data_IF_269044684722
#
_entry.id   IF_269044684722
#
_cell.length_a   1.000
_cell.length_b   1.000
_cell.length_c   1.000
_cell.angle_alpha   90.00
_cell.angle_beta   90.00
_cell.angle_gamma   90.00
#
_symmetry.space_group_name_H-M   'P 1'
#
loop_
_entity.id
_entity.type
_entity.pdbx_description
1 polymer ?
#
# COMPACT_ATOMS: atom_id res chain seq x y z
N UNK A 1 -4.95 -1.71 18.11
CA UNK A 1 -5.46 -2.24 16.82
C UNK A 1 -4.93 -3.24 16.48
N UNK A 2 -3.19 -3.86 17.32
CA UNK A 2 -2.90 -5.32 17.19
C UNK A 2 -3.68 -5.70 18.18
N UNK A 3 -4.46 -5.52 19.13
CA UNK A 3 -5.23 -6.36 19.94
C UNK A 3 -6.86 -6.36 19.33
N UNK A 4 -7.31 -5.42 18.27
CA UNK A 4 -8.30 -5.62 17.82
C UNK A 4 -8.23 -6.28 16.61
N UNK A 5 -6.76 -6.53 15.85
CA UNK A 5 -6.43 -8.08 14.73
C UNK A 5 -6.62 -9.41 15.53
N UNK A 6 -6.25 -9.14 16.78
CA UNK A 6 -6.04 -10.40 17.69
C UNK A 6 -7.52 -10.62 18.33
N UNK A 7 -8.41 -10.16 18.33
CA UNK A 7 -9.85 -10.23 19.29
C UNK A 7 -10.33 -10.68 17.33
N UNK A 8 -9.87 -10.54 15.99
CA UNK A 8 -10.80 -11.02 15.00
C UNK A 8 -10.48 -12.08 14.57
N UNK A 9 -8.80 -12.73 14.51
CA UNK A 9 -8.64 -13.80 14.82
C UNK A 9 -8.87 -14.48 15.84
N UNK A 10 -9.33 -14.34 17.06
CA UNK A 10 -9.95 -15.47 17.76
C UNK A 10 -11.16 -15.80 17.92
N UNK A 11 -11.63 -14.60 17.44
CA UNK A 11 -13.25 -15.21 16.30
C UNK A 11 -12.91 -16.56 15.31
N UNK A 12 -12.07 -16.25 14.47
CA UNK A 12 -11.21 -17.45 13.57
C UNK A 12 -11.27 -18.78 14.69
N UNK A 13 -11.42 -18.77 15.59
CA UNK A 13 -10.67 -20.01 16.56
C UNK A 13 -11.57 -20.70 17.40
N UNK A 14 -12.87 -20.39 17.71
CA UNK A 14 -14.20 -20.90 18.35
C UNK A 14 -14.49 -21.97 18.12
N UNK A 15 -13.64 -22.75 16.82
CA UNK A 15 -14.44 -23.66 16.31
C UNK A 15 -13.79 -25.20 16.93
N UNK A 16 -12.83 -24.82 18.29
CA UNK A 16 -11.87 -26.38 18.33
C UNK A 16 -11.67 -26.68 20.44
N UNK A 17 -13.25 -27.25 20.58
CA UNK A 17 -12.77 -28.18 21.65
C UNK A 17 -12.20 -28.90 21.51
N UNK A 18 -11.08 -29.04 22.04
CA UNK A 18 -9.85 -29.85 22.93
C UNK A 18 -10.81 -30.27 24.26
N UNK A 19 -10.83 -32.32 24.22
CA UNK A 19 -11.50 -32.93 24.99
C UNK A 19 -10.22 -33.15 26.20
N UNK A 20 -11.20 -32.95 27.40
CA UNK A 20 -10.93 -32.77 29.25
C UNK A 20 -9.13 -33.51 29.35
N UNK A 21 -8.54 -33.14 29.98
CA UNK A 21 -7.17 -33.81 30.21
C UNK A 21 -6.75 -35.22 30.92
N UNK A 22 -6.35 -35.99 30.31
CA UNK A 22 -6.02 -37.10 30.97
C UNK A 22 -4.44 -37.38 31.93
N UNK A 23 -4.89 -37.91 33.03
CA UNK A 23 -3.70 -37.77 34.49
C UNK A 23 -2.62 -38.34 33.85
N UNK A 24 -1.25 -37.99 33.74
CA UNK A 24 -0.09 -38.83 33.50
C UNK A 24 0.58 -39.60 34.72
N UNK A 25 0.35 -40.83 34.92
CA UNK A 25 1.65 -41.69 36.02
C UNK A 25 2.66 -41.89 35.11
N UNK A 26 3.85 -42.20 36.00
CA UNK A 26 4.95 -42.35 35.32
C UNK A 26 5.89 -43.33 34.69
N UNK A 27 6.72 -43.02 34.11
CA UNK A 27 7.05 -44.03 32.81
C UNK A 27 8.22 -45.58 33.13
N UNK A 28 8.00 -46.07 31.99
CA UNK A 28 8.80 -47.58 31.75
C UNK A 28 9.51 -47.57 30.61
N UNK A 29 10.43 -47.93 30.38
CA UNK A 29 11.38 -48.05 28.97
C UNK A 29 11.01 -48.27 27.84
N UNK A 30 11.88 -47.68 27.12
CA UNK A 30 12.27 -48.14 25.34
C UNK A 30 12.16 -49.28 24.77
N UNK A 31 11.12 -49.15 23.50
CA UNK A 31 11.37 -50.14 22.45
C UNK A 31 11.51 -49.60 21.15
N UNK A 32 12.14 -50.63 20.23
CA UNK A 32 12.43 -50.11 18.93
C UNK A 32 11.80 -48.94 17.90
N UNK A 33 12.42 -48.85 17.10
CA UNK A 33 11.29 -47.85 16.17
C UNK A 33 10.57 -48.16 14.98
N UNK A 34 9.14 -48.57 15.26
CA UNK A 34 8.46 -49.13 13.96
C UNK A 34 7.81 -48.28 13.08
N UNK A 35 8.34 -48.42 11.71
CA UNK A 35 8.03 -48.07 10.62
C UNK A 35 6.62 -47.05 10.51
N UNK A 36 6.57 -46.05 10.76
CA UNK A 36 5.28 -44.76 10.13
C UNK A 36 4.33 -45.12 9.30
N UNK A 37 3.65 -45.88 8.94
CA UNK A 37 2.50 -46.27 8.09
C UNK A 37 1.79 -44.35 8.32
N UNK A 38 2.11 -43.86 7.51
CA UNK A 38 1.23 -42.40 7.00
C UNK A 38 -0.16 -43.23 6.71
N UNK A 39 -1.14 -42.63 6.98
CA UNK A 39 -2.44 -43.23 7.16
C UNK A 39 -2.99 -41.79 5.95
N UNK A 40 -3.90 -42.52 4.57
CA UNK A 40 -3.90 -41.72 3.56
C UNK A 40 -5.27 -41.08 4.41
N UNK A 41 -5.96 -40.91 5.46
CA UNK A 41 -6.46 -40.01 5.91
C UNK A 41 -6.25 -38.44 6.21
N UNK A 42 -5.29 -38.34 6.40
CA UNK A 42 -4.28 -37.16 6.87
C UNK A 42 -4.21 -36.34 5.29
N UNK A 43 -4.05 -36.51 4.51
CA UNK A 43 -4.46 -36.19 2.99
C UNK A 43 -5.73 -35.77 2.40
N UNK A 44 -6.79 -36.51 2.77
CA UNK A 44 -7.99 -36.19 3.09
C UNK A 44 -8.71 -34.74 3.55
N UNK A 45 -8.31 -34.06 4.59
CA UNK A 45 -8.58 -33.41 5.33
C UNK A 45 -7.70 -32.32 4.93
N UNK A 46 -6.67 -32.34 3.96
CA UNK A 46 -5.88 -30.98 3.62
C UNK A 46 -6.90 -30.83 2.24
N UNK A 47 -7.43 -31.18 1.67
CA UNK A 47 -8.70 -31.66 0.72
C UNK A 47 -10.21 -30.39 0.93
N UNK A 48 -10.29 -30.64 2.43
CA UNK A 48 -11.22 -29.76 3.20
C UNK A 48 -10.97 -28.38 3.86
N UNK A 49 -10.06 -28.06 3.76
CA UNK A 49 -9.79 -26.34 3.89
C UNK A 49 -9.45 -25.68 2.71
N UNK A 50 -9.60 -26.13 1.72
CA UNK A 50 -9.22 -25.87 0.45
C UNK A 50 -11.08 -24.55 0.04
N UNK A 51 -11.69 -25.21 0.51
CA UNK A 51 -13.02 -24.05 0.51
C UNK A 51 -13.33 -23.05 1.45
N UNK A 52 -12.65 -23.36 2.67
CA UNK A 52 -12.69 -22.59 3.47
C UNK A 52 -11.67 -21.06 3.19
N UNK A 53 -9.94 -22.11 2.88
CA UNK A 53 -9.57 -20.98 2.16
C UNK A 53 -9.82 -20.30 1.60
N UNK A 54 -10.60 -21.01 -0.04
CA UNK A 54 -11.59 -19.99 -1.35
C UNK A 54 -12.45 -19.22 -0.77
N UNK A 55 -13.32 -19.43 0.47
CA UNK A 55 -14.23 -18.47 1.40
C UNK A 55 -13.62 -17.26 1.48
N UNK A 56 -12.79 -17.62 2.72
CA UNK A 56 -12.01 -16.39 3.63
C UNK A 56 -11.08 -15.31 2.24
N UNK A 57 -10.28 -16.33 1.01
CA UNK A 57 -9.53 -15.75 -0.19
C UNK A 57 -10.49 -14.84 -1.18
N UNK A 58 -11.72 -15.46 -1.35
CA UNK A 58 -12.71 -14.59 -1.86
C UNK A 58 -13.10 -13.21 -1.33
N UNK A 59 -12.71 -13.21 -0.06
CA UNK A 59 -13.22 -12.30 0.97
C UNK A 59 -12.20 -10.87 1.22
N UNK A 60 -11.00 -11.26 0.63
CA UNK A 60 -10.10 -10.76 0.79
C UNK A 60 -9.13 -9.80 -0.11
N UNK A 61 -9.40 -10.42 -1.28
CA UNK A 61 -8.85 -10.08 -2.73
C UNK A 61 -10.33 -9.36 -2.63
N UNK A 62 -9.85 -7.98 -3.94
CA UNK A 62 -10.81 -7.07 -4.28
C UNK A 62 -11.93 -8.30 -5.21
N UNK A 63 -13.23 -8.53 -4.71
CA UNK A 63 -14.29 -9.31 -4.86
C UNK A 63 -14.54 -9.87 -5.99
N UNK A 64 -14.61 -8.76 -6.75
CA UNK A 64 -14.43 -8.56 -8.61
C UNK A 64 -13.02 -9.86 -8.84
N UNK A 65 -11.96 -9.64 -8.11
CA UNK A 65 -10.63 -10.35 -8.82
C UNK A 65 -10.40 -11.92 -7.73
N UNK A 66 -10.85 -11.80 -6.92
CA UNK A 66 -10.78 -13.05 -6.11
C UNK A 66 -10.50 -14.39 -6.68
N UNK A 67 -10.76 -14.71 -7.86
CA UNK A 67 -10.91 -15.78 -9.20
C UNK A 67 -9.88 -15.84 -10.23
N UNK A 68 -8.82 -14.18 -10.30
CA UNK A 68 -7.90 -14.40 -11.02
C UNK A 68 -6.49 -14.15 -10.40
N UNK A 69 -5.38 -14.07 -11.28
CA UNK A 69 -4.01 -14.47 -10.97
C UNK A 69 -3.52 -12.76 -10.22
N UNK A 70 -4.46 -11.71 -10.42
CA UNK A 70 -4.11 -10.48 -9.22
C UNK A 70 -4.78 -10.64 -7.91
N UNK A 71 -5.77 -11.34 -8.09
CA UNK A 71 -6.52 -11.75 -7.00
C UNK A 71 -5.38 -12.14 -5.83
N UNK A 72 -5.04 -13.55 -6.25
CA UNK A 72 -4.15 -14.40 -5.72
C UNK A 72 -2.69 -13.30 -5.42
N UNK A 73 -2.13 -12.20 -6.32
CA UNK A 73 -1.29 -11.52 -5.64
C UNK A 73 -1.30 -11.06 -4.48
N UNK A 74 -2.53 -10.08 -4.62
CA UNK A 74 -3.24 -8.97 -3.61
C UNK A 74 -3.07 -9.78 -2.12
N UNK A 75 -4.01 -11.19 -1.97
CA UNK A 75 -4.06 -12.05 -0.69
C UNK A 75 -2.57 -12.08 -0.57
N UNK A 76 -1.71 -12.95 -1.49
CA UNK A 76 -0.58 -13.57 -0.78
C UNK A 76 0.50 -12.40 -0.58
N UNK A 77 0.34 -10.64 -0.74
CA UNK A 77 0.73 -9.38 -0.22
C UNK A 77 1.09 -9.05 0.80
N UNK A 78 -0.40 -9.39 1.23
CA UNK A 78 -0.78 -9.46 2.83
C UNK A 78 0.15 -9.56 3.76
N UNK A 79 0.20 -11.14 4.02
CA UNK A 79 1.46 -11.97 5.27
C UNK A 79 2.85 -11.32 5.16
N UNK A 80 3.76 -10.69 3.46
CA UNK A 80 4.86 -9.88 3.62
C UNK A 80 4.08 -8.51 4.36
N UNK A 81 3.23 -7.99 3.98
CA UNK A 81 2.65 -6.43 4.70
C UNK A 81 3.39 -6.54 5.90
N UNK A 82 2.43 -7.49 6.66
CA UNK A 82 2.30 -7.84 8.63
C UNK A 82 3.44 -7.92 8.66
N UNK A 83 4.72 -9.22 8.16
CA UNK A 83 5.78 -9.15 8.34
C UNK A 83 6.50 -7.90 8.31
N UNK A 84 6.60 -6.76 7.35
CA UNK A 84 7.16 -5.61 7.74
C UNK A 84 6.65 -4.46 8.74
N UNK A 85 5.33 -4.59 8.96
CA UNK A 85 4.64 -3.93 9.89
C UNK A 85 5.44 -4.28 11.39
N UNK A 86 5.55 -5.69 11.32
CA UNK A 86 6.16 -6.42 12.84
C UNK A 86 7.84 -5.75 13.12
N UNK A 87 8.06 -6.25 11.82
CA UNK A 87 9.83 -5.79 11.98
C UNK A 87 10.22 -4.26 11.92
N UNK A 88 9.82 -3.37 11.27
CA UNK A 88 9.68 -1.83 11.08
C UNK A 88 9.26 -1.50 12.52
N UNK A 89 8.13 -1.90 12.95
CA UNK A 89 7.85 -1.59 14.18
C UNK A 89 8.74 -1.91 15.78
N UNK A 90 9.72 -2.64 15.13
CA UNK A 90 10.76 -2.68 16.55
C UNK A 90 10.87 -1.95 17.02
N UNK A 91 11.01 -1.54 18.26
CA UNK A 91 11.05 -0.04 18.83
C UNK A 91 12.64 0.63 18.68
N UNK A 92 13.55 -0.65 18.66
CA UNK A 92 15.35 -0.01 18.41
C UNK A 92 15.47 0.67 17.13
N UNK A 93 14.38 0.21 15.97
CA UNK A 93 14.29 0.93 14.81
C UNK A 93 13.94 2.36 14.59
N UNK A 94 13.62 2.79 16.16
CA UNK A 94 13.46 4.36 15.83
C UNK A 94 12.36 4.81 14.84
N UNK A 95 11.60 4.26 14.08
CA UNK A 95 10.69 4.06 12.94
C UNK A 95 9.49 5.62 13.94
N UNK A 96 9.76 6.70 13.09
CA UNK A 96 8.88 7.77 13.39
C UNK A 96 7.58 7.18 13.61
N UNK A 97 6.93 7.78 14.95
CA UNK A 97 5.58 6.93 15.29
C UNK A 97 4.37 7.24 14.42
N UNK A 98 4.34 8.63 13.82
CA UNK A 98 3.22 8.97 12.77
C UNK A 98 3.60 8.51 11.34
N UNK A 99 4.52 7.85 10.70
CA UNK A 99 5.04 7.02 10.02
C UNK A 99 4.37 6.07 9.77
N UNK A 100 5.21 5.18 10.62
CA UNK A 100 4.51 3.79 11.58
C UNK A 100 2.89 3.96 11.20
N UNK A 101 2.97 5.12 12.43
CA UNK A 101 0.91 4.35 12.21
C UNK A 101 0.36 4.87 10.56
N UNK A 102 1.25 5.90 9.30
CA UNK A 102 0.60 6.00 8.33
C UNK A 102 0.85 4.53 7.46
N UNK A 103 2.16 3.57 7.48
CA UNK A 103 1.84 2.33 7.03
C UNK A 103 0.86 1.37 7.96
N UNK A 104 0.42 1.31 9.04
CA UNK A 104 -0.40 0.84 9.54
C UNK A 104 -1.93 1.06 9.69
N UNK A 105 -2.23 2.44 8.52
CA UNK A 105 -3.42 2.83 8.53
C UNK A 105 -3.35 2.73 6.73
N UNK A 106 -2.60 1.87 6.00
CA UNK A 106 -2.36 1.57 4.69
C UNK A 106 -3.68 0.19 4.95
N UNK A 107 -3.82 -0.25 5.90
CA UNK A 107 -4.91 -1.60 6.39
C UNK A 107 -5.80 -1.21 5.99
N UNK A 108 -6.19 -0.07 6.37
CA UNK A 108 -7.82 0.71 6.39
C UNK A 108 -8.33 0.74 4.69
N UNK A 109 -7.25 1.42 3.81
CA UNK A 109 -7.56 1.64 2.63
C UNK A 109 -7.66 -0.33 2.40
N UNK A 110 -6.80 -1.70 2.37
CA UNK A 110 -6.89 -2.62 2.27
C UNK A 110 -8.37 -3.09 2.44
N UNK A 111 -8.71 -2.63 3.61
CA UNK A 111 -9.80 -3.15 4.13
C UNK A 111 -11.10 -2.25 3.58
N UNK A 112 -10.78 -1.24 3.21
CA UNK A 112 -12.07 0.04 2.24
C UNK A 112 -12.44 -0.64 0.71
N UNK A 113 -11.11 -1.46 0.42
CA UNK A 113 -11.43 -1.73 -1.42
C UNK A 113 -12.57 -3.15 -1.35
N UNK A 114 -12.13 -3.50 -0.27
CA UNK A 114 -13.58 -4.97 0.13
C UNK A 114 -14.66 -4.74 -0.20
N UNK A 115 -15.37 -3.86 0.71
CA UNK A 115 -16.53 -3.59 0.62
C UNK A 115 -17.19 -2.62 -0.70
N UNK A 116 -16.27 -1.79 -1.28
CA UNK A 116 -15.71 -0.63 -1.98
C UNK A 116 -16.19 -1.72 -3.44
N UNK A 117 -15.63 -2.44 -3.42
CA UNK A 117 -15.63 -3.39 -4.42
C UNK A 117 -16.33 -4.60 -4.61
N UNK A 118 -17.02 -5.23 -3.48
CA UNK A 118 -18.76 -5.41 -3.33
C UNK A 118 -19.52 -4.91 -3.80
N UNK A 119 -20.05 -3.34 -3.69
CA UNK A 119 -20.94 -3.00 -3.80
C UNK A 119 -20.77 -2.31 -5.44
N UNK A 120 -19.54 -2.29 -5.83
CA UNK A 120 -19.61 -2.04 -7.63
C UNK A 120 -19.85 -3.20 -8.16
N UNK A 121 -19.41 -4.00 -8.13
CA UNK A 121 -19.75 -5.95 -8.21
C UNK A 121 -21.12 -6.05 -8.33
N UNK A 122 -21.67 -6.27 -7.21
CA UNK A 122 -23.20 -6.60 -6.74
C UNK A 122 -24.26 -5.54 -7.13
N UNK A 123 -24.13 -4.31 -6.96
CA UNK A 123 -25.29 -2.99 -7.26
C UNK A 123 -24.64 -2.60 -9.01
N UNK A 124 -23.78 -1.98 -9.16
CA UNK A 124 -23.45 -1.97 -10.74
C UNK A 124 -23.40 -2.92 -11.68
N UNK A 125 -22.59 -3.92 -11.16
CA UNK A 125 -22.28 -5.14 -12.10
C UNK A 125 -20.80 -4.44 -12.76
N UNK A 126 -19.64 -3.51 -12.45
CA UNK A 126 -18.46 -3.13 -13.03
C UNK A 126 -17.85 -3.75 -12.09
N UNK A 127 -16.26 -3.17 -12.13
CA UNK A 127 -15.06 -3.24 -11.35
C UNK A 127 -15.02 -2.32 -10.47
N UNK A 128 -14.43 -2.27 -9.27
CA UNK A 128 -14.15 -1.10 -8.49
C UNK A 128 -13.64 0.31 -9.38
N UNK A 129 -12.46 -0.30 -10.30
CA UNK A 129 -11.40 0.77 -10.96
C UNK A 129 -12.87 1.52 -11.76
N UNK A 130 -13.93 1.07 -12.31
CA UNK A 130 -15.00 1.91 -12.82
C UNK A 130 -15.94 2.52 -12.27
N UNK A 131 -16.00 2.38 -11.18
CA UNK A 131 -17.16 3.29 -10.01
C UNK A 131 -16.27 4.42 -9.22
N UNK A 132 -16.29 5.81 -9.82
CA UNK A 132 -15.44 6.52 -9.95
C UNK A 132 -15.96 6.95 -8.58
N UNK A 133 -16.60 7.15 -7.64
CA UNK A 133 -17.17 7.77 -6.37
C UNK A 133 -16.63 6.95 -4.90
N UNK A 134 -16.85 5.32 -5.72
CA UNK A 134 -16.32 4.27 -4.99
C UNK A 134 -14.86 4.20 -4.57
N UNK A 135 -14.31 4.29 -6.03
CA UNK A 135 -13.18 4.20 -6.27
C UNK A 135 -11.97 5.31 -5.40
N UNK A 136 -12.51 6.66 -6.07
CA UNK A 136 -11.97 7.64 -5.50
C UNK A 136 -11.84 7.78 -4.28
N UNK A 137 -13.28 7.45 -2.84
CA UNK A 137 -13.25 7.34 -1.88
C UNK A 137 -12.51 6.41 -1.02
N UNK A 138 -12.02 5.04 -1.85
CA UNK A 138 -11.19 3.83 -1.17
C UNK A 138 -9.60 4.94 -1.68
N UNK A 139 -9.06 5.46 -2.72
CA UNK A 139 -8.00 5.60 -2.66
C UNK A 139 -8.01 7.08 -2.31
N UNK A 140 -8.44 7.60 -1.59
CA UNK A 140 -8.13 8.52 -0.99
C UNK A 140 -7.34 8.49 0.90
N UNK A 141 -7.86 7.06 0.96
CA UNK A 141 -7.45 6.82 1.84
C UNK A 141 -5.73 6.18 2.04
N UNK A 142 -5.06 5.93 0.54
CA UNK A 142 -3.44 5.97 0.41
C UNK A 142 -3.21 7.33 0.19
N UNK A 143 -3.59 8.20 -0.71
CA UNK A 143 -3.24 9.69 -0.46
C UNK A 143 -2.73 9.43 1.46
N UNK A 144 -4.02 9.76 2.16
CA UNK A 144 -3.62 9.85 3.79
C UNK A 144 -2.38 8.91 4.34
N UNK A 145 -2.58 7.48 3.57
CA UNK A 145 -1.33 6.67 4.37
C UNK A 145 -0.15 7.66 3.89
N UNK A 146 0.07 7.81 2.56
CA UNK A 146 1.31 8.12 2.17
C UNK A 146 1.52 10.24 2.54
N UNK A 147 1.00 10.94 3.21
CA UNK A 147 1.41 12.18 3.76
C UNK A 147 1.55 11.65 5.28
N UNK A 148 0.74 10.75 6.11
CA UNK A 148 1.17 10.10 7.23
C UNK A 148 2.96 9.38 7.72
N UNK A 149 3.16 8.49 6.26
CA UNK A 149 4.14 8.43 6.37
C UNK A 149 5.37 9.75 5.94
N UNK A 150 5.32 10.30 4.92
CA UNK A 150 6.10 11.59 4.58
C UNK A 150 6.44 12.84 6.03
N UNK A 151 5.02 13.02 6.49
CA UNK A 151 4.93 14.18 7.45
C UNK A 151 6.03 13.51 8.49
N UNK A 152 5.66 11.64 8.65
CA UNK A 152 6.43 11.46 10.34
C UNK A 152 7.83 11.10 9.81
N UNK A 153 8.33 10.66 8.64
CA UNK A 153 9.88 11.05 8.77
C UNK A 153 10.32 12.12 8.55
N UNK A 154 9.39 13.53 7.74
CA UNK A 154 9.90 14.27 7.66
C UNK A 154 10.13 15.12 9.70
N UNK A 155 9.13 15.20 10.08
CA UNK A 155 9.43 15.72 11.77
C UNK A 155 10.55 14.92 12.03
N UNK A 156 10.62 13.96 12.23
CA UNK A 156 11.70 13.16 12.57
C UNK A 156 12.97 13.42 12.25
N UNK A 157 13.16 13.80 10.97
CA UNK A 157 14.72 14.28 10.16
C UNK A 157 15.04 15.85 11.06
N UNK A 158 13.88 16.62 11.30
CA UNK A 158 13.88 18.03 11.94
C UNK A 158 13.95 17.85 13.17
N UNK A 159 13.61 16.97 13.95
CA UNK A 159 14.11 16.75 15.04
C UNK A 159 12.82 16.99 15.99
N UNK A 160 11.85 17.54 15.25
CA UNK A 160 10.33 17.86 15.85
C UNK A 160 9.62 16.48 15.91
N UNK A 161 9.95 15.76 17.05
CA UNK A 161 9.17 15.78 18.40
C UNK A 161 7.50 15.52 18.80
N UNK A 162 6.87 15.87 18.10
CA UNK A 162 5.54 16.31 18.20
C UNK A 162 4.66 15.62 18.14
N UNK A 163 4.38 15.03 19.84
CA UNK A 163 3.78 14.13 20.39
C UNK A 163 2.56 14.58 19.93
N UNK A 164 2.01 15.87 20.23
CA UNK A 164 0.94 16.26 20.49
C UNK A 164 0.37 16.75 18.80
N UNK A 165 0.81 17.57 17.97
CA UNK A 165 0.43 17.00 16.63
C UNK A 165 0.28 15.86 15.72
N UNK A 166 1.45 15.25 16.35
CA UNK A 166 1.14 13.64 15.86
C UNK A 166 -0.06 13.24 16.08
N UNK A 167 -0.85 13.67 17.32
CA UNK A 167 -2.48 12.39 18.22
C UNK A 167 -3.45 13.57 17.38
N UNK A 168 -3.02 14.50 16.43
CA UNK A 168 -4.47 15.32 16.01
C UNK A 168 -4.39 14.62 14.61
N UNK A 169 -3.24 14.72 13.97
CA UNK A 169 -3.27 14.25 12.55
C UNK A 169 -3.84 12.71 12.74
N UNK A 170 -3.39 11.94 13.63
CA UNK A 170 -4.15 10.20 13.92
C UNK A 170 -4.96 10.79 13.34
N UNK A 171 -5.86 11.47 14.48
CA UNK A 171 -7.60 11.41 14.61
C UNK A 171 -8.00 12.13 13.28
N UNK A 172 -7.52 12.67 12.91
CA UNK A 172 -8.33 13.43 11.36
C UNK A 172 -8.04 12.37 10.51
N UNK A 173 -7.28 11.60 10.53
CA UNK A 173 -6.88 10.58 9.71
C UNK A 173 -8.20 9.25 9.59
N UNK A 174 -7.97 8.83 11.08
CA UNK A 174 -9.19 7.73 11.38
C UNK A 174 -10.49 8.43 11.39
N UNK A 175 -10.82 9.61 11.43
CA UNK A 175 -11.91 10.59 10.97
C UNK A 175 -12.42 10.57 9.41
N UNK A 176 -11.58 10.80 9.08
CA UNK A 176 -11.56 10.28 7.45
C UNK A 176 -12.35 8.82 6.87
N UNK A 177 -11.52 8.20 7.45
CA UNK A 177 -11.46 6.80 7.58
C UNK A 177 -12.71 6.80 7.73
N UNK A 178 -13.45 7.15 8.78
CA UNK A 178 -15.14 6.77 8.86
C UNK A 178 -15.91 7.49 8.57
N UNK A 179 -15.26 8.62 7.75
CA UNK A 179 -16.40 9.07 6.81
C UNK A 179 -16.03 8.33 5.20
N UNK A 180 -15.25 7.58 4.94
CA UNK A 180 -14.83 6.93 3.63
C UNK A 180 -15.93 5.77 3.88
N UNK A 181 -15.94 5.09 4.89
CA UNK A 181 -16.75 3.76 5.40
C UNK A 181 -18.39 4.17 5.65
N UNK A 182 -18.80 5.17 5.96
CA UNK A 182 -19.90 6.17 6.10
C UNK A 182 -20.32 6.33 4.61
N UNK A 183 -19.99 6.43 3.51
CA UNK A 183 -20.12 7.19 2.55
C UNK A 183 -20.38 5.61 1.36
N UNK A 184 -19.63 5.38 2.24
CA UNK A 184 -19.46 3.91 1.11
C UNK A 184 -20.54 2.87 1.41
N UNK A 185 -21.36 2.68 2.47
CA UNK A 185 -22.54 2.09 3.35
C UNK A 185 -23.81 2.71 2.99
N UNK A 186 -23.44 4.21 2.97
CA UNK A 186 -24.94 4.85 2.52
C UNK A 186 -25.36 5.28 1.14
N UNK A 187 -24.36 5.17 0.20
CA UNK A 187 -24.11 5.67 -1.62
C UNK A 187 -24.72 5.36 -2.16
N UNK A 188 -25.75 3.85 -1.49
CA UNK A 188 -26.38 3.08 -2.73
C UNK A 188 -28.00 4.15 -1.88
N UNK A 189 -28.13 4.12 -1.50
CA UNK A 189 -29.12 4.70 -0.55
C UNK A 189 -29.46 6.17 -0.97
N UNK A 190 -28.43 6.95 -1.69
CA UNK A 190 -28.63 8.15 -2.08
C UNK A 190 -28.64 8.30 -3.64
N UNK A 191 -28.91 7.70 -4.17
CA UNK A 191 -29.09 7.33 -5.37
C UNK A 191 -28.10 7.61 -6.40
N UNK A 192 -26.88 7.46 -6.16
CA UNK A 192 -25.06 7.56 -7.18
C UNK A 192 -25.61 6.06 -7.67
N UNK A 193 -25.30 6.42 -9.49
CA UNK A 193 -24.57 5.81 -10.42
C UNK A 193 -23.45 5.18 -10.12
N UNK A 194 -22.83 3.99 -10.71
CA UNK A 194 -21.53 3.66 -10.86
C UNK A 194 -20.19 4.28 -11.05
N UNK A 195 -21.13 5.52 -12.30
CA UNK A 195 -20.00 6.49 -13.20
C UNK A 195 -20.18 7.80 -12.23
N UNK A 196 -20.75 8.56 -10.97
CA UNK A 196 -21.41 9.25 -10.32
C UNK A 196 -19.37 9.87 -9.73
N UNK A 197 -19.31 10.82 -10.36
CA UNK A 197 -18.17 11.57 -10.34
C UNK A 197 -17.72 11.68 -8.64
N UNK A 198 -16.38 10.85 -8.42
CA UNK A 198 -16.15 11.04 -6.98
C UNK A 198 -15.97 12.81 -6.82
N UNK A 199 -16.64 13.35 -5.72
CA UNK A 199 -16.53 14.76 -4.92
C UNK A 199 -18.06 15.33 -5.95
N UNK A 200 -18.73 14.72 -6.81
CA UNK A 200 -19.03 15.73 -7.62
C UNK A 200 -18.36 15.83 -8.89
N UNK A 201 -17.25 15.82 -8.90
CA UNK A 201 -16.27 15.93 -9.99
C UNK A 201 -15.86 17.31 -9.85
N UNK A 202 -15.86 18.51 -8.96
CA UNK A 202 -15.49 19.26 -8.68
C UNK A 202 -13.84 19.50 -9.16
N UNK A 203 -13.73 20.44 -10.03
CA UNK A 203 -12.57 20.59 -11.06
C UNK A 203 -13.01 20.51 -12.14
N UNK A 204 -14.07 19.25 -12.62
CA UNK A 204 -14.05 18.94 -13.87
C UNK A 204 -14.28 19.83 -14.90
N UNK A 205 -14.04 20.40 -15.85
CA UNK A 205 -14.34 20.70 -17.06
C UNK A 205 -15.42 20.81 -17.38
N UNK A 206 -16.34 21.74 -17.97
CA UNK A 206 -17.86 21.52 -18.86
C UNK A 206 -17.74 20.18 -20.36
N UNK A 207 -18.43 20.02 -20.27
CA UNK A 207 -18.29 19.07 -21.87
C UNK A 207 -18.25 20.16 -22.82
N UNK A 208 -18.47 21.16 -22.89
CA UNK A 208 -18.76 22.11 -24.11
C UNK A 208 -17.07 22.65 -24.48
N UNK A 209 -16.51 22.85 -23.20
CA UNK A 209 -15.19 23.08 -22.57
C UNK A 209 -14.31 22.11 -23.23
N UNK A 210 -14.24 21.12 -22.55
CA UNK A 210 -13.45 19.84 -23.02
C UNK A 210 -13.56 19.78 -24.54
N UNK A 211 -14.82 19.81 -25.18
CA UNK A 211 -15.26 19.45 -26.74
C UNK A 211 -14.38 20.35 -27.79
N UNK A 212 -14.34 21.78 -26.70
CA UNK A 212 -13.49 22.79 -27.80
C UNK A 212 -11.71 22.34 -27.62
N UNK A 213 -11.47 21.81 -26.69
CA UNK A 213 -9.88 21.46 -26.91
C UNK A 213 -9.61 20.86 -28.42
N UNK A 214 -8.43 21.52 -28.71
CA UNK A 214 -7.88 21.08 -30.09
C UNK A 214 -7.55 19.98 -30.33
N UNK A 215 -7.18 18.95 -29.16
CA UNK A 215 -6.64 17.62 -29.69
C UNK A 215 -7.26 16.48 -29.03
N UNK A 216 -8.54 16.78 -28.43
CA UNK A 216 -9.72 16.11 -28.32
C UNK A 216 -10.16 15.04 -29.65
N UNK A 217 -9.50 13.67 -29.28
CA UNK A 217 -9.81 12.77 -30.62
C UNK A 217 -11.62 11.96 -30.78
N UNK A 218 -11.54 11.72 -29.12
CA UNK A 218 -12.51 11.00 -28.96
C UNK A 218 -13.27 11.69 -27.82
N UNK A 219 -14.78 11.33 -27.70
CA UNK A 219 -15.43 11.19 -26.47
C UNK A 219 -14.86 10.97 -25.34
N UNK A 220 -15.41 11.49 -24.05
CA UNK A 220 -14.62 10.97 -22.67
C UNK A 220 -15.97 9.53 -22.52
N UNK A 221 -15.64 8.51 -22.06
CA UNK A 221 -16.54 7.34 -22.04
C UNK A 221 -16.84 7.29 -20.79
N UNK A 222 -17.86 6.42 -20.52
CA UNK A 222 -18.80 6.66 -19.27
C UNK A 222 -17.74 6.47 -17.75
N UNK A 223 -16.42 5.17 -17.73
CA UNK A 223 -15.57 5.25 -16.92
C UNK A 223 -14.69 5.32 -16.80
N UNK A 224 -14.48 6.86 -17.47
CA UNK A 224 -13.49 7.80 -17.36
C UNK A 224 -13.21 8.19 -16.14
N UNK A 225 -12.33 8.22 -15.04
CA UNK A 225 -12.32 9.00 -13.77
C UNK A 225 -12.32 10.45 -14.03
N UNK A 226 -12.93 11.18 -13.12
CA UNK A 226 -13.30 12.58 -12.63
C UNK A 226 -11.65 12.78 -12.43
N UNK A 227 -11.51 14.51 -12.01
CA UNK A 227 -10.28 14.98 -11.68
C UNK A 227 -10.13 14.84 -10.31
N UNK A 228 -10.59 14.49 -9.48
CA UNK A 228 -11.03 14.69 -8.22
C UNK A 228 -9.80 13.14 -7.98
N UNK A 229 -10.50 12.42 -8.50
CA UNK A 229 -10.04 10.63 -8.61
C UNK A 229 -8.54 11.03 -9.12
N UNK A 230 -8.60 11.40 -10.43
CA UNK A 230 -6.98 11.65 -11.06
C UNK A 230 -5.62 12.54 -10.18
N UNK A 231 -6.61 13.74 -9.33
CA UNK A 231 -5.60 14.05 -8.49
C UNK A 231 -4.86 13.25 -7.14
N UNK A 232 -6.38 12.07 -6.76
CA UNK A 232 -5.44 11.61 -5.95
C UNK A 232 -4.80 10.22 -6.27
N UNK A 233 -4.60 10.09 -7.53
CA UNK A 233 -3.76 8.71 -8.12
C UNK A 233 -2.42 9.95 -8.46
N UNK A 234 -2.48 10.95 -9.18
CA UNK A 234 -1.52 11.92 -9.21
C UNK A 234 -0.48 12.08 -7.83
N UNK A 235 -1.54 12.52 -7.19
CA UNK A 235 -1.04 12.49 -5.66
C UNK A 235 -0.37 11.05 -5.26
N UNK A 236 -0.97 10.42 -5.06
CA UNK A 236 -0.49 9.29 -4.27
C UNK A 236 1.04 8.70 -4.67
N UNK A 237 1.22 9.09 -5.93
CA UNK A 237 2.56 8.77 -6.71
C UNK A 237 3.65 9.56 -6.40
N UNK A 238 3.07 11.04 -6.53
CA UNK A 238 4.27 12.25 -5.61
C UNK A 238 4.45 11.89 -4.19
N UNK A 239 3.72 11.50 -3.77
CA UNK A 239 3.38 11.51 -2.17
C UNK A 239 4.61 10.09 -2.01
N UNK A 240 4.41 9.12 -2.28
CA UNK A 240 5.08 8.25 -2.30
C UNK A 240 6.64 8.11 -2.82
N UNK A 241 7.07 8.88 -3.67
CA UNK A 241 8.36 9.23 -3.80
C UNK A 241 9.12 10.42 -3.09
N UNK A 242 8.05 10.98 -2.46
CA UNK A 242 8.20 12.36 -1.40
C UNK A 242 8.75 11.43 -0.33
N UNK A 243 7.85 10.36 0.16
CA UNK A 243 7.90 9.49 1.18
C UNK A 243 9.34 8.46 1.21
N UNK A 244 10.06 8.33 -0.32
CA UNK A 244 10.71 7.11 -0.46
C UNK A 244 12.19 8.34 -0.03
N UNK A 245 12.14 9.90 -0.19
CA UNK A 245 13.17 10.35 -0.49
C UNK A 245 13.41 10.62 0.91
N UNK A 246 12.54 10.92 1.71
CA UNK A 246 12.54 11.40 3.56
C UNK A 246 13.14 9.64 3.87
N UNK A 247 12.63 8.57 4.02
CA UNK A 247 13.43 7.20 3.99
C UNK A 247 14.85 7.07 3.96
N UNK A 248 14.90 8.20 2.33
CA UNK A 248 16.76 7.66 2.09
C UNK A 248 17.49 9.10 3.16
N UNK A 249 17.28 9.91 3.18
CA UNK A 249 17.52 10.64 4.41
C UNK A 249 17.49 10.56 5.68
N UNK A 250 16.56 9.38 5.93
CA UNK A 250 16.78 9.00 7.60
C UNK A 250 17.47 7.79 7.98
N UNK A 251 18.50 7.47 6.89
CA UNK A 251 19.47 6.48 6.97
C UNK A 251 20.53 7.53 7.55
N UNK A 252 20.50 8.96 7.27
CA UNK A 252 21.81 9.39 8.01
C UNK A 252 21.39 10.51 9.58
N UNK A 253 19.82 10.35 9.58
CA UNK A 253 19.28 10.86 10.72
C UNK A 253 19.63 9.76 12.00
N UNK A 254 19.45 8.19 11.38
CA UNK A 254 19.55 6.86 12.35
C UNK A 254 20.83 6.67 12.49
N UNK A 255 22.03 7.10 11.98
CA UNK A 255 23.40 6.59 11.50
C UNK A 255 23.12 5.29 10.92
N UNK A 256 21.92 4.42 10.41
CA UNK A 256 21.97 3.11 9.80
C UNK A 256 21.45 3.34 8.65
N UNK A 257 22.65 2.88 7.34
CA UNK A 257 22.34 2.97 6.12
C UNK A 257 21.55 2.23 5.66
N UNK A 258 20.95 0.77 6.29
CA UNK A 258 19.86 -0.19 5.97
C UNK A 258 18.40 0.42 5.18
N UNK A 259 17.95 2.05 5.85
CA UNK A 259 17.01 2.30 5.62
C UNK A 259 17.00 2.91 4.22
N UNK A 260 18.72 3.22 3.30
CA UNK A 260 18.79 3.04 1.99
C UNK A 260 18.00 1.92 0.90
N UNK A 261 18.30 0.61 1.87
CA UNK A 261 17.50 -0.66 1.13
C UNK A 261 16.16 -0.27 1.71
N UNK A 262 15.68 0.57 2.58
CA UNK A 262 14.16 0.45 2.52
C UNK A 262 13.77 1.11 1.62
N UNK A 263 14.30 2.30 1.17
CA UNK A 263 14.11 2.86 -0.16
C UNK A 263 13.42 2.45 -1.11
N UNK A 264 14.57 1.46 -1.55
CA UNK A 264 15.14 0.28 -2.56
C UNK A 264 13.95 -0.32 -2.53
N UNK A 265 13.24 -0.96 -1.58
CA UNK A 265 12.21 -2.22 -1.01
C UNK A 265 10.80 -1.39 -1.42
N UNK A 266 10.91 -0.13 -0.96
CA UNK A 266 9.64 0.91 -1.84
C UNK A 266 8.83 1.34 -3.40
N UNK A 267 10.17 0.75 -3.76
CA UNK A 267 10.49 1.06 -5.99
C UNK A 267 9.21 0.40 -6.01
N UNK A 268 9.30 -1.10 -6.00
CA UNK A 268 8.01 -2.10 -6.65
C UNK A 268 6.68 -1.59 -6.27
N UNK A 269 6.34 -0.95 -5.15
CA UNK A 269 5.23 -0.36 -4.96
C UNK A 269 4.92 1.05 -5.76
N UNK A 270 5.91 1.78 -6.26
CA UNK A 270 5.93 3.01 -7.07
C UNK A 270 4.99 2.56 -8.58
N UNK A 271 6.07 1.37 -9.00
CA UNK A 271 5.53 0.69 -10.03
C UNK A 271 4.55 0.66 -10.14
N UNK A 272 3.95 -0.65 -8.80
CA UNK A 272 2.41 -0.51 -9.10
C UNK A 272 1.42 0.32 -9.02
N UNK A 273 1.39 1.50 -7.95
CA UNK A 273 0.40 2.62 -8.86
C UNK A 273 0.57 2.91 -10.02
N UNK A 274 2.15 3.29 -10.86
CA UNK A 274 2.02 3.86 -11.72
C UNK A 274 1.17 2.48 -12.80
N UNK A 275 1.29 1.29 -12.77
CA UNK A 275 0.43 0.51 -13.61
C UNK A 275 -0.75 0.41 -13.08
N UNK A 276 -1.62 0.82 -12.40
CA UNK A 276 -2.87 0.89 -11.58
C UNK A 276 -3.24 2.88 -12.77
N UNK A 277 -2.42 3.37 -12.54
CA UNK A 277 -2.64 5.04 -13.42
C UNK A 277 -2.77 4.56 -14.59
N UNK A 278 -1.91 3.69 -15.29
CA UNK A 278 -1.92 3.36 -16.70
C UNK A 278 -2.59 2.47 -17.13
N UNK A 279 -3.43 1.54 -16.69
CA UNK A 279 -4.97 1.02 -16.98
C UNK A 279 -5.86 1.78 -16.77
N UNK A 280 -6.08 3.03 -15.89
CA UNK A 280 -7.26 4.11 -15.97
C UNK A 280 -6.96 5.24 -17.17
N UNK A 281 -6.02 5.22 -17.49
CA UNK A 281 -5.44 6.36 -18.52
C UNK A 281 -6.04 5.48 -19.79
N UNK A 282 -6.15 4.24 -19.74
CA UNK A 282 -6.88 3.28 -20.85
C UNK A 282 -7.89 3.51 -21.04
N UNK A 283 -8.75 4.11 -19.89
CA UNK A 283 -10.44 3.87 -19.43
C UNK A 283 -10.44 1.86 -19.15
N UNK A 284 -9.66 1.24 -18.28
CA UNK A 284 -9.75 0.08 -17.74
C UNK A 284 -10.09 -1.07 -19.37
N UNK A 285 -9.65 -1.46 -20.02
CA UNK A 285 -9.85 -2.42 -21.53
C UNK A 285 -9.77 -3.33 -20.70
N UNK A 286 -10.40 -4.47 -21.56
CA UNK A 286 -10.32 -5.57 -21.01
C UNK A 286 -8.92 -6.15 -22.11
N UNK A 287 -8.06 -5.59 -22.51
CA UNK A 287 -7.47 -6.25 -23.42
C UNK A 287 -6.08 -5.49 -22.84
N UNK A 288 -6.31 -4.92 -21.84
CA UNK A 288 -5.22 -4.22 -20.60
C UNK A 288 -5.18 -5.11 -19.46
N UNK A 289 -6.54 -6.20 -19.43
CA UNK A 289 -6.20 -6.29 -17.76
C UNK A 289 -4.68 -6.88 -17.09
N UNK A 290 -3.77 -7.50 -18.20
CA UNK A 290 -2.04 -7.99 -17.33
C UNK A 290 -1.98 -6.77 -16.48
N UNK A 291 -2.26 -5.51 -17.02
CA UNK A 291 -1.57 -4.29 -15.97
C UNK A 291 -2.01 -4.25 -14.43
N UNK A 292 -3.20 -4.71 -14.47
CA UNK A 292 -4.01 -5.48 -12.85
C UNK A 292 -3.20 -6.22 -12.50
N UNK A 293 -2.68 -7.34 -13.27
CA UNK A 293 -2.29 -8.92 -13.06
C UNK A 293 -0.88 -7.76 -12.54
N UNK A 294 0.03 -7.20 -12.99
CA UNK A 294 1.37 -6.43 -13.09
C UNK A 294 1.10 -5.49 -11.82
N UNK A 295 0.54 -4.86 -11.62
CA UNK A 295 0.04 -4.08 -10.14
C UNK A 295 -0.02 -5.13 -8.85
N UNK A 296 -0.48 -6.24 -9.29
CA UNK A 296 -0.37 -7.24 -8.24
C UNK A 296 0.58 -7.68 -7.81
N UNK A 297 0.88 -8.07 -8.98
CA UNK A 297 2.11 -8.95 -8.82
C UNK A 297 3.60 -7.58 -8.02
N UNK A 298 3.78 -6.41 -8.23
CA UNK A 298 4.26 -5.84 -7.98
C UNK A 298 4.14 -5.03 -6.68
N UNK A 299 2.69 -5.25 -6.31
CA UNK A 299 2.08 -5.32 -4.70
C UNK A 299 3.09 -6.42 -4.14
N UNK A 300 2.89 -7.61 -4.11
CA UNK A 300 3.21 -8.66 -3.54
C UNK A 300 4.88 -8.38 -3.58
N UNK A 301 5.47 -8.15 -4.64
CA UNK A 301 7.13 -8.17 -5.09
C UNK A 301 7.62 -6.91 -3.73
N UNK A 302 6.81 -5.24 -3.58
CA UNK A 302 6.81 -4.65 -3.05
C UNK A 302 6.84 -4.74 -1.54
N UNK A 303 5.71 -5.73 -1.05
CA UNK A 303 5.66 -5.95 0.23
C UNK A 303 6.40 -6.64 1.06
N UNK A 304 7.03 -7.91 0.07
CA UNK A 304 8.35 -8.48 0.27
C UNK A 304 9.16 -7.97 0.56
N UNK A 305 9.73 -7.00 -0.25
CA UNK A 305 11.01 -6.45 0.06
C UNK A 305 11.08 -5.40 0.87
N UNK A 306 9.71 -4.75 0.82
CA UNK A 306 9.78 -4.01 2.36
C UNK A 306 9.53 -4.71 3.63
N UNK A 307 9.22 -6.43 3.75
CA UNK A 307 9.79 -7.22 4.76
C UNK A 307 10.67 -7.47 4.93
N UNK A 308 11.66 -7.83 3.72
CA UNK A 308 13.11 -8.03 3.91
C UNK A 308 14.32 -6.51 4.43
N UNK A 309 13.75 -5.77 3.79
CA UNK A 309 14.55 -4.20 4.54
C UNK A 309 13.90 -3.86 5.68
N UNK A 310 12.98 -4.42 6.43
CA UNK A 310 12.34 -4.21 7.86
C UNK A 310 13.15 -5.03 8.47
N UNK A 311 13.47 -6.80 8.18
CA UNK A 311 14.34 -7.70 8.77
C UNK A 311 15.30 -7.42 8.99
N UNK A 312 16.08 -6.06 8.35
CA UNK A 312 17.47 -6.21 7.76
C UNK A 312 17.70 -4.75 8.79
N UNK A 313 16.85 -3.81 8.98
CA UNK A 313 16.57 -2.94 9.85
C UNK A 313 17.02 -3.40 11.52
N UNK A 314 15.68 -4.04 11.59
CA UNK A 314 15.56 -4.92 13.20
C UNK A 314 16.64 -5.60 13.65
N UNK A 315 16.79 -6.46 12.78
CA UNK A 315 18.39 -7.20 12.92
C UNK A 315 19.91 -6.09 13.57
N UNK A 316 19.75 -5.31 12.48
CA UNK A 316 21.10 -4.27 12.91
C UNK A 316 20.36 -3.63 14.00
N UNK A 317 19.48 -3.60 14.33
CA UNK A 317 19.00 -2.71 15.71
C UNK A 317 19.32 -3.61 17.72
N UNK A 318 19.44 -5.03 16.55
CA UNK A 318 19.59 -5.96 17.75
C UNK A 318 18.40 -6.92 17.93
N UNK A 319 17.34 -6.87 16.90
CA UNK A 319 15.69 -7.83 17.02
C UNK A 319 16.70 -9.08 17.11
N UNK A 320 16.06 -10.21 17.74
CA UNK A 320 16.49 -11.66 18.04
C UNK A 320 15.39 -12.55 18.10
N UNK A 321 15.56 -13.75 18.11
CA UNK A 321 14.47 -14.90 18.54
C UNK A 321 13.63 -14.63 19.71
N UNK A 322 14.33 -14.14 20.60
CA UNK A 322 13.71 -13.77 22.06
C UNK A 322 12.74 -12.97 22.21
N UNK A 323 12.48 -11.69 21.06
CA UNK A 323 11.54 -11.18 20.54
C UNK A 323 10.11 -11.41 20.65
N UNK A 324 10.08 -12.46 20.09
CA UNK A 324 8.75 -13.24 20.26
C UNK A 324 8.79 -13.97 20.92
N UNK A 325 9.19 -14.04 21.81
CA UNK A 325 8.55 -14.55 23.36
C UNK A 325 7.76 -13.23 24.52
N UNK A 326 5.97 -13.12 24.34
CA UNK A 326 5.27 -12.09 24.77
C UNK A 326 5.73 -12.39 26.24
N UNK A 327 6.28 -13.14 27.01
CA UNK A 327 6.22 -13.57 28.20
C UNK A 327 7.91 -13.13 28.80
N UNK A 328 8.59 -12.83 28.49
CA UNK A 328 9.93 -12.31 28.88
C UNK A 328 9.71 -11.12 29.22
N UNK A 329 9.88 -11.17 30.44
CA UNK A 329 10.09 -9.94 31.53
C UNK A 329 10.91 -9.31 31.86
N UNK A 330 12.51 -9.87 31.09
CA UNK A 330 13.16 -9.00 31.13
C UNK A 330 13.75 -7.78 29.98
N UNK A 331 12.41 -7.44 29.17
CA UNK A 331 12.12 -6.73 28.59
C UNK A 331 12.13 -5.36 29.30
N UNK A 332 11.25 -5.25 30.11
CA UNK A 332 10.80 -4.39 30.80
C UNK A 332 11.87 -3.23 31.66
N UNK A 333 13.13 -3.88 32.00
CA UNK A 333 14.00 -3.41 32.91
C UNK A 333 15.11 -3.17 31.93
N UNK A 334 15.29 -2.97 30.84
CA UNK A 334 16.57 -2.65 30.26
C UNK A 334 16.58 -1.33 29.05
N UNK A 335 15.81 -0.23 29.67
CA UNK A 335 15.77 0.60 29.16
C UNK A 335 17.26 1.12 28.60
N UNK A 336 18.02 0.68 27.48
CA UNK A 336 19.51 1.25 27.13
C UNK A 336 19.02 2.34 26.74
N UNK A 337 20.11 3.47 27.23
CA UNK A 337 19.62 4.67 26.19
C UNK A 337 19.99 4.83 24.67
N UNK A 338 19.41 4.70 24.20
CA UNK A 338 19.53 4.98 22.38
C UNK A 338 20.07 6.14 22.33
N UNK A 339 21.27 6.22 21.32
CA UNK A 339 21.89 7.83 20.87
C UNK A 339 21.05 8.79 20.48
N UNK A 340 21.31 10.17 20.58
CA UNK A 340 20.38 10.89 19.83
C UNK A 340 20.18 10.65 18.60
N UNK A 341 18.82 11.06 17.83
CA UNK A 341 18.91 11.44 16.43
C UNK A 341 19.46 12.46 15.80
N UNK A 342 20.48 12.40 14.50
CA UNK A 342 20.47 13.39 14.36
C UNK A 342 19.88 14.49 13.64
N UNK A 343 19.48 15.93 13.66
CA UNK A 343 18.83 16.35 12.70
C UNK A 343 19.00 16.99 11.52
N UNK A 344 18.56 17.40 10.56
CA UNK A 344 18.69 17.97 8.65
C UNK A 344 18.09 18.97 9.11
N UNK A 345 18.25 19.99 8.25
CA UNK A 345 17.42 21.17 7.87
C UNK A 345 16.20 21.28 7.14
N UNK A 346 15.28 21.72 7.94
CA UNK A 346 14.02 21.86 7.02
C UNK A 346 14.02 22.53 6.17
N UNK A 347 13.38 21.48 5.03
CA UNK A 347 12.69 22.30 3.83
C UNK A 347 11.35 23.24 4.31
N UNK A 348 11.38 24.49 3.09
CA UNK A 348 10.38 25.46 3.50
C UNK A 348 8.88 24.54 3.59
N UNK A 349 8.21 24.26 4.61
CA UNK A 349 6.59 23.42 4.00
C UNK A 349 5.87 23.93 3.27
N UNK A 350 5.40 25.67 3.03
CA UNK A 350 4.96 26.13 2.13
C UNK A 350 5.54 25.59 1.03
N UNK A 351 6.50 25.92 0.70
CA UNK A 351 6.91 25.58 -0.74
C UNK A 351 6.95 24.38 -1.04
N UNK A 352 7.14 23.03 -0.14
CA UNK A 352 6.89 21.84 -0.31
C UNK A 352 5.43 21.44 -0.96
N UNK A 353 4.73 22.11 0.07
CA UNK A 353 2.84 22.16 -0.49
C UNK A 353 2.77 22.29 -1.75
N UNK A 354 3.17 23.61 -1.52
CA UNK A 354 2.66 24.36 -2.88
C UNK A 354 3.22 23.42 -4.66
N UNK A 355 4.71 23.04 -3.91
CA UNK A 355 5.02 21.97 -5.45
C UNK A 355 4.17 20.84 -5.37
N UNK A 356 3.79 20.34 -4.00
CA UNK A 356 3.20 18.78 -3.95
C UNK A 356 1.59 19.13 -5.14
N UNK A 357 1.05 19.98 -4.26
CA UNK A 357 -0.82 20.75 -4.66
C UNK A 357 -0.34 20.74 -6.07
N UNK A 358 0.51 21.71 -6.88
CA UNK A 358 0.34 22.09 -8.19
C UNK A 358 0.81 21.06 -8.90
N UNK A 359 1.78 20.43 -8.64
CA UNK A 359 2.51 19.07 -9.45
C UNK A 359 1.07 18.27 -9.45
N UNK A 360 0.66 17.77 -8.28
CA UNK A 360 -0.75 16.84 -8.46
C UNK A 360 -1.77 17.46 -9.21
N UNK A 361 -2.22 18.29 -9.20
CA UNK A 361 -3.37 19.48 -9.66
C UNK A 361 -2.74 19.28 -11.29
N UNK A 362 -1.62 19.96 -11.75
CA UNK A 362 -1.26 20.31 -13.07
C UNK A 362 -1.38 18.74 -14.16
N UNK A 363 -0.58 17.59 -13.33
CA UNK A 363 -0.62 16.20 -13.56
C UNK A 363 -1.87 15.42 -14.28
N UNK A 364 -2.98 15.74 -13.11
CA UNK A 364 -4.30 15.92 -13.15
C UNK A 364 -4.87 16.22 -14.29
N UNK A 365 -4.99 17.04 -14.48
CA UNK A 365 -5.58 18.05 -15.39
C UNK A 365 -5.01 17.36 -16.64
N UNK A 366 -3.97 17.48 -16.92
CA UNK A 366 -3.27 17.28 -18.14
C UNK A 366 -3.34 15.39 -18.36
N UNK A 367 -3.41 14.49 -17.72
CA UNK A 367 -3.64 12.89 -17.50
C UNK A 367 -5.42 13.45 -17.86
N UNK A 368 -6.10 13.39 -16.79
CA UNK A 368 -7.74 13.63 -17.12
C UNK A 368 -7.98 14.07 -18.99
N UNK A 369 -7.39 14.88 -19.29
CA UNK A 369 -7.60 15.61 -20.46
C UNK A 369 -6.93 15.61 -21.78
N UNK A 370 -6.20 14.78 -21.32
CA UNK A 370 -4.76 14.69 -22.21
C UNK A 370 -4.95 12.77 -22.95
N UNK A 371 -5.34 12.25 -21.74
CA UNK A 371 -6.07 10.46 -22.35
C UNK A 371 -7.42 11.17 -23.11
N UNK A 372 -7.66 12.11 -23.42
CA UNK A 372 -8.54 12.18 -24.89
C UNK A 372 -8.20 12.39 -25.99
N UNK A 373 -6.84 12.59 -26.14
CA UNK A 373 -5.92 12.82 -26.88
C UNK A 373 -5.37 11.64 -27.49
N UNK A 374 -5.12 10.67 -26.84
CA UNK A 374 -4.71 9.48 -27.51
C UNK A 374 -5.54 8.27 -26.47
N UNK A 375 -6.49 7.94 -26.01
CA UNK A 375 -7.50 6.50 -25.65
C UNK A 375 -8.58 6.04 -26.27
N UNK A 376 -8.33 6.81 -27.43
CA UNK A 376 -9.86 6.15 -28.87
C UNK A 376 -10.05 5.22 -28.96
N UNK A 377 -11.48 4.28 -29.32
CA UNK A 377 -11.54 3.17 -29.55
C UNK A 377 -10.67 2.26 -30.27
N UNK A 378 -10.63 1.47 -30.34
CA UNK A 378 -9.73 0.32 -31.51
C UNK A 378 -9.72 0.66 -32.67
N UNK A 379 -8.61 0.69 -33.10
CA UNK A 379 -7.64 1.09 -34.40
C UNK A 379 -7.38 2.72 -34.45
N UNK A 380 -7.08 2.87 -33.79
CA UNK A 380 -6.05 4.44 -33.12
C UNK A 380 -4.80 3.73 -32.92
N UNK A 381 -3.99 4.89 -33.72
CA UNK A 381 -2.57 4.20 -33.31
C UNK A 381 -1.79 4.15 -31.95
N UNK A 382 -2.86 5.29 -31.12
CA UNK A 382 -2.41 5.34 -29.52
C UNK A 382 -3.13 5.02 -28.56
N UNK A 383 -4.34 3.70 -29.27
CA UNK A 383 -5.12 2.79 -28.65
C UNK A 383 -4.50 2.11 -27.76
N UNK A 384 -5.76 1.74 -26.82
CA UNK A 384 -4.66 0.50 -25.57
C UNK A 384 -4.33 -0.72 -26.59
N UNK A 385 -2.67 -0.32 -26.46
CA UNK A 385 -1.76 -1.00 -26.49
C UNK A 385 -0.78 -1.24 -25.45
N UNK A 386 -0.74 -3.06 -25.18
CA UNK A 386 0.12 -3.48 -24.22
C UNK A 386 1.28 -3.45 -24.16
N UNK A 387 2.62 -2.95 -25.35
CA UNK A 387 3.55 -2.52 -25.43
C UNK A 387 3.99 -0.79 -25.26
N UNK A 388 3.29 -0.43 -25.75
CA UNK A 388 2.78 1.22 -24.92
C UNK A 388 2.66 1.50 -23.40
N UNK A 389 1.62 0.64 -22.83
CA UNK A 389 1.34 0.46 -21.35
C UNK A 389 2.74 0.03 -20.69
N UNK A 390 2.67 -0.97 -21.14
CA UNK A 390 4.24 -1.58 -20.36
C UNK A 390 5.09 -0.81 -20.06
N UNK A 391 5.49 0.45 -21.17
CA UNK A 391 6.41 0.97 -21.59
C UNK A 391 6.13 2.34 -20.25
N UNK A 392 5.07 3.07 -20.24
CA UNK A 392 4.65 3.84 -19.20
C UNK A 392 4.77 2.91 -18.02
N UNK A 393 4.54 1.89 -17.36
CA UNK A 393 4.70 1.38 -15.98
C UNK A 393 5.96 1.38 -15.69
N UNK A 394 6.98 0.99 -16.66
CA UNK A 394 8.44 0.41 -16.71
C UNK A 394 9.23 2.15 -16.73
N UNK A 395 8.69 3.64 -17.34
CA UNK A 395 9.55 4.30 -17.31
C UNK A 395 10.17 4.99 -15.91
N UNK A 396 8.59 5.54 -15.18
CA UNK A 396 9.04 6.53 -14.42
C UNK A 396 9.85 5.66 -13.15
N UNK A 397 9.35 4.21 -12.82
CA UNK A 397 10.39 3.28 -11.26
C UNK A 397 12.01 3.83 -12.28
N UNK A 398 12.07 3.48 -13.80
CA UNK A 398 13.48 3.67 -14.16
C UNK A 398 13.84 4.85 -13.71
N UNK A 399 13.54 6.20 -13.79
CA UNK A 399 14.06 7.44 -13.73
C UNK A 399 14.09 7.61 -12.32
N UNK A 400 13.84 7.24 -11.13
CA UNK A 400 13.65 6.58 -10.39
C UNK A 400 14.63 6.57 -9.16
N UNK A 401 14.60 4.96 -10.21
CA UNK A 401 15.91 4.10 -9.67
C UNK A 401 17.50 4.58 -10.20
N UNK A 402 17.47 5.28 -11.21
CA UNK A 402 18.10 6.02 -11.82
C UNK A 402 18.98 7.20 -10.61
N UNK A 403 17.98 7.92 -10.21
CA UNK A 403 18.45 9.25 -9.54
C UNK A 403 18.87 8.24 -8.07
N UNK A 404 18.16 7.33 -7.37
CA UNK A 404 19.23 7.17 -6.27
C UNK A 404 20.17 6.04 -6.63
N UNK A 405 20.69 5.67 -7.57
CA UNK A 405 21.88 4.81 -7.70
C UNK A 405 22.68 6.19 -8.42
N UNK A 406 22.68 7.88 -9.11
CA UNK A 406 23.45 8.53 -8.87
C UNK A 406 23.76 8.92 -7.91
N UNK A 407 22.81 9.17 -6.50
CA UNK A 407 22.88 9.28 -5.25
C UNK A 407 23.96 8.58 -4.45
N UNK A 408 23.50 7.71 -4.60
CA UNK A 408 24.93 6.34 -3.58
C UNK A 408 26.44 6.00 -4.14
N UNK A 409 26.42 6.90 -5.67
CA UNK A 409 27.45 7.24 -6.03
C UNK A 409 28.50 8.18 -5.26
N UNK A 410 27.39 8.85 -5.49
CA UNK A 410 28.47 10.62 -5.38
C UNK A 410 28.45 10.86 -3.47
N UNK A 411 27.71 9.88 -2.88
CA UNK A 411 28.22 9.62 -1.72
C UNK A 411 29.04 8.77 -0.80
N UNK A 412 30.07 7.46 -2.06
CA UNK A 412 31.40 6.88 -2.10
C UNK A 412 32.58 7.75 -2.58
N UNK A 413 32.08 8.90 -2.56
CA UNK A 413 33.57 9.89 -3.21
C UNK A 413 33.98 10.42 -2.07
N UNK A 414 34.54 10.43 -1.32
CA UNK A 414 35.32 11.08 -0.11
C UNK A 414 36.87 11.27 -1.04
N UNK A 415 37.80 12.16 -0.95
CA UNK A 415 39.30 12.65 -1.33
C UNK A 415 38.81 12.94 -2.85
N UNK A 416 39.78 14.03 -3.30
CA UNK A 416 40.82 14.68 -2.84
C UNK A 416 40.49 16.08 -3.65
N UNK A 417 40.81 16.92 -2.50
CA UNK A 417 41.77 18.05 -2.49
C UNK A 417 41.48 19.42 -1.44
N UNK A 418 42.34 19.37 -0.55
CA UNK A 418 43.05 20.57 -0.17
C UNK A 418 44.78 19.80 -0.28
N UNK A 419 45.54 20.66 -0.21
CA UNK A 419 45.48 22.33 0.57
C UNK A 419 44.94 22.80 -0.49
#
# INVERSE_FOLDING_TARGET
MLRLLALLCSHAALGFQLPAAAVLRPAAPRARPRMLNVDPQLFADASATAPLINQIGSTLAFSDQGGNLAGVFFQFSLPSYLAFLYFIGYEKNRTPKLGLFGFQFLLLFVISTIPTGIISKATYGCTLADADWLHGSAEALLTVTNLLIAAGFRAASCGDTAGEEGALTRKVALGLAALVALVCASGTSLGFGAHTPFMFGVGNLDAATVAALPWVAHAEPANALSLPTWAIHSSSVFEWLFAMQLVWKYASVTGNEKWKGLTWGMLPLHASGVAACTYHFFFNPSSLQFLVELQAFLTLLGNTTLAIAAIRIALSNGWTLSELNPFDKSKSDKEEALPALRTSPADNEFVLFAQLFGLTFACAYAVKYGELALGGADGSPFGANPIVAGLMVLLPPAVVAYSYIGASEGEKSPTTSLP
#
